data_IF_615815329175
#
_entry.id   IF_615815329175
#
_cell.length_a   1.000
_cell.length_b   1.000
_cell.length_c   1.000
_cell.angle_alpha   90.00
_cell.angle_beta   90.00
_cell.angle_gamma   90.00
#
_symmetry.space_group_name_H-M   'P 1'
#
loop_
_entity.id
_entity.type
_entity.pdbx_description
1 polymer ?
#
# COMPACT_ATOMS: atom_id res chain seq x y z
N UNK A 1 -18.40 -3.99 7.99
CA UNK A 1 -18.18 -3.09 6.99
C UNK A 1 -17.03 -3.28 6.31
N UNK A 2 -16.46 -3.60 5.57
CA UNK A 2 -15.56 -3.89 4.42
C UNK A 2 -14.63 -2.37 4.08
N UNK A 3 -13.83 -2.32 4.10
CA UNK A 3 -12.89 -1.01 3.93
C UNK A 3 -12.59 -1.16 2.12
N UNK A 4 -12.47 -2.58 1.88
CA UNK A 4 -12.61 -2.67 0.50
C UNK A 4 -13.17 -3.96 -0.49
N UNK A 5 -13.63 -3.80 -0.88
CA UNK A 5 -14.41 -5.32 -1.90
C UNK A 5 -14.64 -4.85 -3.15
N UNK A 6 -14.35 -5.62 -3.85
CA UNK A 6 -14.39 -6.49 -5.25
C UNK A 6 -15.19 -7.47 -5.27
N UNK A 7 -15.43 -7.46 -6.38
CA UNK A 7 -16.92 -8.74 -6.90
C UNK A 7 -16.41 -9.26 -8.46
N UNK A 8 -16.18 -9.94 -8.93
CA UNK A 8 -16.11 -10.45 -10.23
C UNK A 8 -15.43 -9.38 -11.04
N UNK A 9 -14.05 -8.86 -10.34
CA UNK A 9 -13.60 -7.64 -11.10
C UNK A 9 -12.80 -8.21 -12.55
N UNK A 10 -12.71 -7.63 -14.00
CA UNK A 10 -11.86 -7.76 -15.17
C UNK A 10 -11.61 -6.64 -15.21
N UNK A 11 -10.41 -6.67 -15.72
CA UNK A 11 -9.80 -5.75 -16.50
C UNK A 11 -8.98 -5.20 -17.21
N UNK A 12 -8.38 -4.84 -18.64
CA UNK A 12 -7.11 -4.94 -19.73
C UNK A 12 -7.05 -3.50 -19.91
N UNK A 13 -5.22 -3.39 -20.61
CA UNK A 13 -5.29 -2.54 -21.13
C UNK A 13 -5.46 -2.94 -23.10
N UNK A 14 -6.69 -2.28 -23.45
CA UNK A 14 -7.12 -2.75 -24.84
C UNK A 14 -7.21 -3.89 -24.99
N UNK A 15 -6.76 -4.68 -25.87
CA UNK A 15 -7.08 -6.56 -26.49
C UNK A 15 -6.26 -7.07 -25.22
N UNK A 16 -5.59 -6.72 -24.02
CA UNK A 16 -4.54 -7.53 -23.24
C UNK A 16 -5.18 -7.48 -21.77
N UNK A 17 -5.89 -8.58 -21.21
CA UNK A 17 -6.67 -8.91 -20.40
C UNK A 17 -5.80 -9.07 -19.17
N UNK A 18 -5.55 -8.24 -18.22
CA UNK A 18 -4.54 -8.10 -16.89
C UNK A 18 -5.10 -8.83 -15.77
N UNK A 19 -6.63 -8.89 -15.68
CA UNK A 19 -7.37 -9.14 -14.11
C UNK A 19 -8.39 -10.24 -15.21
N UNK A 20 -9.33 -11.06 -14.20
CA UNK A 20 -9.93 -11.92 -15.12
C UNK A 20 -10.59 -12.31 -13.86
N UNK A 21 -11.75 -11.97 -13.37
CA UNK A 21 -13.32 -12.30 -12.28
C UNK A 21 -12.46 -12.59 -11.08
N UNK A 22 -11.99 -11.71 -10.68
CA UNK A 22 -11.01 -10.92 -9.28
C UNK A 22 -12.02 -10.66 -8.30
N UNK A 23 -12.64 -11.43 -7.05
CA UNK A 23 -13.00 -11.22 -6.09
C UNK A 23 -12.71 -11.26 -4.74
N UNK A 24 -12.30 -10.31 -4.03
CA UNK A 24 -11.55 -10.18 -2.14
C UNK A 24 -12.30 -8.80 -1.97
N UNK A 25 -12.01 -9.29 -0.46
CA UNK A 25 -12.56 -8.09 0.77
C UNK A 25 -11.52 -7.72 1.77
N UNK A 26 -11.20 -6.67 2.59
CA UNK A 26 -10.26 -6.42 3.12
C UNK A 26 -11.57 -5.55 4.41
N UNK A 27 -10.89 -6.27 5.69
CA UNK A 27 -11.63 -5.44 6.87
C UNK A 27 -11.03 -4.58 7.22
N UNK A 28 -11.66 -3.48 8.08
CA UNK A 28 -10.72 -2.69 8.94
C UNK A 28 -10.04 -2.99 9.95
N UNK A 29 -8.75 -2.70 9.96
CA UNK A 29 -7.16 -3.24 10.42
C UNK A 29 -6.90 -4.11 10.22
N UNK A 30 -7.04 -4.90 9.02
CA UNK A 30 -6.63 -5.94 8.39
C UNK A 30 -5.56 -4.89 7.76
N UNK A 31 -4.51 -6.53 7.50
CA UNK A 31 -2.91 -5.99 7.23
C UNK A 31 -3.08 -6.86 5.68
N UNK A 32 -3.58 -6.67 4.65
CA UNK A 32 -3.39 -7.51 3.65
C UNK A 32 -2.41 -7.45 2.67
N UNK A 33 -0.94 -8.63 2.15
CA UNK A 33 -0.47 -8.76 1.56
C UNK A 33 -1.00 -9.41 0.45
N UNK A 34 -0.32 -8.44 -0.99
CA UNK A 34 -0.75 -8.94 -2.03
C UNK A 34 0.62 -9.39 -2.85
N UNK A 35 0.63 -10.81 -3.24
CA UNK A 35 1.65 -11.28 -3.51
C UNK A 35 1.34 -12.14 -5.10
N UNK A 36 2.52 -12.05 -6.02
CA UNK A 36 2.30 -12.77 -7.56
C UNK A 36 3.33 -13.08 -8.25
N UNK A 37 3.66 -13.17 -9.41
CA UNK A 37 4.57 -13.38 -10.15
C UNK A 37 4.62 -11.42 -10.95
N UNK A 38 5.87 -11.54 -11.30
CA UNK A 38 6.05 -10.04 -12.24
C UNK A 38 4.77 -10.42 -13.62
N UNK A 39 4.44 -8.98 -13.47
CA UNK A 39 2.96 -8.77 -14.38
C UNK A 39 1.70 -9.49 -14.20
N UNK A 40 1.62 -10.01 -12.86
CA UNK A 40 0.65 -10.87 -12.73
C UNK A 40 -0.79 -9.84 -12.05
N UNK A 41 -0.40 -8.31 -12.42
CA UNK A 41 -2.01 -7.47 -12.36
C UNK A 41 -1.87 -7.08 -10.90
N UNK A 42 -0.64 -7.22 -10.42
CA UNK A 42 -0.94 -6.86 -8.55
C UNK A 42 -1.15 -5.17 -8.68
N UNK A 43 -0.22 -4.17 -9.19
CA UNK A 43 -0.42 -2.50 -9.13
C UNK A 43 -1.79 -2.84 -9.45
N UNK A 44 -2.01 -3.17 -10.62
CA UNK A 44 -3.92 -2.57 -11.33
C UNK A 44 -4.63 -3.06 -10.85
N UNK A 45 -4.61 -4.03 -9.81
CA UNK A 45 -5.50 -4.66 -8.87
C UNK A 45 -5.47 -3.61 -7.58
N UNK A 46 -4.29 -3.03 -7.20
CA UNK A 46 -4.62 -1.98 -6.24
C UNK A 46 -4.70 -0.75 -6.95
N UNK A 47 -4.77 -0.11 -7.52
CA UNK A 47 -4.90 0.87 -8.46
C UNK A 47 -6.72 0.57 -8.72
N UNK A 48 -7.08 -0.43 -9.01
CA UNK A 48 -8.30 -0.38 -8.89
C UNK A 48 -9.66 -0.41 -7.26
N UNK A 49 -8.79 -1.05 -6.47
CA UNK A 49 -9.32 -1.01 -5.44
C UNK A 49 -8.95 -0.03 -4.82
N UNK A 50 -8.34 1.25 -4.73
CA UNK A 50 -8.54 2.27 -4.63
C UNK A 50 -9.23 3.57 -5.08
N UNK A 51 -9.64 3.33 -6.43
CA UNK A 51 -10.55 4.09 -7.54
C UNK A 51 -9.45 4.90 -8.23
N UNK A 52 -8.32 4.59 -8.47
CA UNK A 52 -7.64 5.26 -9.22
C UNK A 52 -7.65 4.56 -10.86
N UNK A 53 -7.97 3.59 -10.98
CA UNK A 53 -8.91 3.23 -12.29
C UNK A 53 -10.08 2.72 -11.78
N UNK A 54 -10.82 2.73 -13.59
CA UNK A 54 -12.00 2.02 -13.26
C UNK A 54 -11.80 0.49 -13.69
N UNK A 55 -12.49 -0.44 -13.36
CA UNK A 55 -12.95 -1.83 -14.02
C UNK A 55 -13.94 -1.70 -15.22
N UNK A 56 -13.45 -2.64 -16.31
CA UNK A 56 -14.06 -2.92 -17.47
C UNK A 56 -15.44 -3.81 -17.08
N UNK A 57 -15.34 -4.53 -16.02
CA UNK A 57 -16.40 -5.41 -15.50
C UNK A 57 -16.28 -5.62 -13.92
N UNK A 58 -17.34 -5.63 -13.40
CA UNK A 58 -17.26 -6.04 -11.67
C UNK A 58 -17.81 -4.78 -10.86
N UNK A 59 -17.75 -4.81 -9.92
CA UNK A 59 -17.35 -3.77 -8.96
C UNK A 59 -16.41 -3.56 -7.88
N UNK A 60 -16.38 -2.38 -7.49
CA UNK A 60 -15.22 -2.49 -6.50
C UNK A 60 -15.56 -1.32 -5.64
N UNK A 61 -15.75 -1.37 -4.30
CA UNK A 61 -16.04 -0.52 -3.12
C UNK A 61 -14.82 -0.50 -2.27
N UNK A 62 -14.91 0.83 -2.03
CA UNK A 62 -14.21 1.69 -0.95
C UNK A 62 -15.04 2.24 0.08
N UNK A 63 -14.90 2.09 1.19
CA UNK A 63 -15.46 2.57 2.62
C UNK A 63 -17.16 2.40 2.18
N UNK A 64 -17.65 1.50 1.46
CA UNK A 64 -18.87 0.96 1.37
C UNK A 64 -19.86 2.04 -0.10
N UNK A 65 -18.63 3.06 -0.38
CA UNK A 65 -19.04 3.91 -1.91
C UNK A 65 -18.07 3.14 -2.84
N UNK A 66 -18.56 3.26 -4.29
CA UNK A 66 -18.15 2.86 -5.51
C UNK A 66 -16.88 3.28 -5.47
N UNK A 67 -15.37 2.75 -5.09
CA UNK A 67 -14.36 3.24 -5.09
C UNK A 67 -14.11 4.09 -6.60
N UNK A 68 -14.39 4.00 -7.79
CA UNK A 68 -14.20 5.05 -8.55
C UNK A 68 -14.88 6.55 -8.66
N UNK A 69 -15.79 6.87 -8.07
CA UNK A 69 -16.50 8.38 -7.52
C UNK A 69 -15.33 9.04 -6.38
N UNK A 70 -14.26 8.44 -5.93
CA UNK A 70 -13.51 9.06 -4.98
C UNK A 70 -13.92 9.53 -4.18
N UNK A 71 -15.15 9.74 -3.52
CA UNK A 71 -15.87 10.62 -2.24
C UNK A 71 -15.02 10.16 -1.25
N UNK A 72 -14.27 9.04 -0.53
CA UNK A 72 -13.48 9.30 0.45
C UNK A 72 -12.07 8.94 -0.18
N UNK A 73 -11.42 9.44 -1.21
CA UNK A 73 -10.04 9.22 -1.49
C UNK A 73 -9.26 10.17 -0.81
N UNK A 74 -9.75 10.97 0.30
CA UNK A 74 -8.65 11.44 1.31
C UNK A 74 -8.39 10.65 2.73
N UNK A 75 -9.39 9.61 2.98
CA UNK A 75 -8.97 8.23 3.90
C UNK A 75 -8.25 7.64 3.33
N UNK A 76 -7.76 7.45 2.16
CA UNK A 76 -6.37 7.06 1.31
C UNK A 76 -5.08 7.24 0.78
N UNK A 77 -4.26 6.65 2.15
CA UNK A 77 -2.52 6.80 1.74
C UNK A 77 -2.04 5.99 0.99
N UNK A 78 -1.52 6.40 -0.62
CA UNK A 78 -1.16 5.46 -2.10
C UNK A 78 0.17 6.03 -1.61
N UNK A 79 1.00 4.64 -1.87
CA UNK A 79 2.66 4.88 -2.34
C UNK A 79 2.76 4.04 -3.17
N UNK A 80 3.28 4.65 -4.41
CA UNK A 80 3.50 3.82 -5.68
C UNK A 80 4.46 3.66 -6.21
N UNK A 81 4.53 2.26 -6.86
CA UNK A 81 6.03 2.42 -6.74
C UNK A 81 7.45 2.97 -7.23
N UNK A 82 7.27 4.04 -8.19
CA UNK A 82 8.45 4.53 -8.72
C UNK A 82 8.19 5.93 -8.10
N UNK A 83 8.48 6.01 -6.71
CA UNK A 83 8.59 7.50 -5.94
C UNK A 83 9.81 8.28 -5.80
N UNK A 84 10.99 6.95 -6.21
CA UNK A 84 12.66 7.47 -5.80
C UNK A 84 12.74 8.20 -6.94
N UNK A 85 12.38 8.58 -8.02
CA UNK A 85 12.60 9.32 -9.27
C UNK A 85 11.97 10.82 -8.75
N UNK A 86 11.07 10.84 -7.66
CA UNK A 86 10.24 11.96 -7.60
C UNK A 86 11.12 12.98 -6.69
N UNK A 87 11.79 12.49 -6.12
CA UNK A 87 12.13 13.13 -4.33
C UNK A 87 13.46 13.92 -5.02
N UNK A 88 14.15 13.83 -5.94
CA UNK A 88 14.98 14.71 -6.24
C UNK A 88 14.83 16.09 -7.10
N UNK A 89 13.55 16.11 -7.42
CA UNK A 89 13.44 17.42 -8.27
C UNK A 89 12.31 18.09 -7.13
N UNK A 90 11.86 17.76 -5.72
CA UNK A 90 11.12 18.53 -5.11
C UNK A 90 12.05 19.37 -3.53
N UNK A 91 12.29 20.83 -3.77
CA UNK A 91 12.80 21.62 -3.31
C UNK A 91 12.04 21.43 -2.24
N UNK A 92 11.24 20.93 -1.52
CA UNK A 92 10.72 20.63 0.26
C UNK A 92 11.02 20.12 1.10
N UNK A 93 11.11 21.05 2.80
CA UNK A 93 10.94 20.19 3.29
C UNK A 93 10.07 19.04 3.55
N UNK A 94 10.52 18.11 5.04
CA UNK A 94 9.73 16.83 5.33
C UNK A 94 8.53 17.54 5.66
N UNK A 95 8.92 18.78 6.69
CA UNK A 95 7.58 19.46 7.12
C UNK A 95 6.48 19.35 5.84
N UNK A 96 7.06 20.23 5.23
CA UNK A 96 5.88 20.91 3.75
C UNK A 96 5.84 19.62 3.02
N UNK A 97 6.34 18.35 2.44
CA UNK A 97 5.81 17.02 1.89
C UNK A 97 5.04 16.72 3.06
N UNK A 98 4.75 16.44 4.11
CA UNK A 98 4.04 15.65 5.14
C UNK A 98 2.30 16.61 5.18
N UNK A 99 2.87 18.10 5.39
CA UNK A 99 1.58 19.32 5.01
C UNK A 99 1.19 19.08 4.10
N UNK A 100 1.75 18.07 2.66
CA UNK A 100 0.75 18.08 2.04
C UNK A 100 -0.53 16.92 1.73
N UNK A 101 -0.57 16.22 2.53
CA UNK A 101 -1.41 15.11 3.47
C UNK A 101 -2.72 15.66 3.06
N UNK A 102 -2.75 17.23 4.19
CA UNK A 102 -3.66 18.40 4.77
C UNK A 102 -4.36 18.68 3.20
N UNK A 103 -3.85 18.85 2.31
CA UNK A 103 -4.65 19.82 1.46
C UNK A 103 -6.32 19.21 0.49
N UNK A 104 -5.69 17.68 0.82
CA UNK A 104 -7.64 17.16 0.22
C UNK A 104 -8.71 17.56 1.29
N UNK A 105 -8.63 17.85 2.95
CA UNK A 105 -9.08 17.73 3.40
C UNK A 105 -9.75 19.81 4.06
N UNK A 106 -8.91 20.44 3.25
CA UNK A 106 -8.79 21.84 2.78
C UNK A 106 -8.89 22.39 1.52
N UNK A 107 -9.70 22.01 0.76
CA UNK A 107 -10.49 22.77 -0.49
C UNK A 107 -10.51 24.14 -0.37
N UNK A 108 -11.22 24.59 0.94
CA UNK A 108 -11.32 26.50 0.99
C UNK A 108 -11.00 26.63 2.84
N UNK A 109 -9.39 26.57 2.97
CA UNK A 109 -9.20 27.03 4.50
C UNK A 109 -7.54 27.54 4.52
N UNK A 110 -7.39 28.17 5.57
CA UNK A 110 -5.96 28.25 5.65
C UNK A 110 -5.80 27.21 6.57
N UNK A 111 -4.74 27.06 6.55
CA UNK A 111 -4.12 25.83 8.18
C UNK A 111 -3.99 26.45 9.27
N UNK A 112 -4.61 25.76 10.17
CA UNK A 112 -4.20 26.12 11.58
C UNK A 112 -4.19 25.26 12.31
N UNK A 113 -4.12 25.28 13.35
CA UNK A 113 -3.11 24.68 14.61
C UNK A 113 -3.00 23.37 14.69
N UNK A 114 -4.73 22.88 14.39
CA UNK A 114 -5.33 21.27 14.54
C UNK A 114 -4.02 20.86 13.06
N UNK A 115 -4.06 21.09 11.99
CA UNK A 115 -3.55 20.88 11.04
C UNK A 115 -1.57 20.75 11.30
N UNK A 116 -1.43 21.79 12.04
CA UNK A 116 0.05 21.64 12.41
C UNK A 116 0.62 20.85 13.36
N UNK A 117 -0.63 20.28 14.38
CA UNK A 117 -0.60 19.49 15.07
C UNK A 117 -0.38 17.98 14.48
N UNK A 118 -1.61 17.71 13.50
CA UNK A 118 -1.71 16.23 12.90
C UNK A 118 -0.51 16.30 11.67
N UNK A 119 0.38 17.26 10.78
CA UNK A 119 1.75 17.20 10.49
C UNK A 119 2.55 16.79 11.71
N UNK A 120 3.06 17.51 12.77
CA UNK A 120 3.77 17.01 14.14
C UNK A 120 4.04 15.49 14.53
N UNK A 121 2.78 15.26 15.06
CA UNK A 121 2.11 13.70 15.24
C UNK A 121 2.39 13.00 14.39
N UNK A 122 2.40 13.13 13.14
CA UNK A 122 2.50 12.19 11.90
C UNK A 122 3.84 11.87 11.61
N UNK A 123 4.86 13.47 12.14
CA UNK A 123 6.37 13.05 11.84
C UNK A 123 7.07 12.63 12.95
N UNK A 124 6.48 12.22 14.37
CA UNK A 124 7.01 12.13 15.44
C UNK A 124 6.29 10.62 15.13
N UNK A 125 5.10 9.87 15.04
CA UNK A 125 5.11 8.70 15.04
C UNK A 125 5.78 7.63 14.02
N UNK A 126 6.18 8.78 12.67
CA UNK A 126 7.12 7.64 12.05
C UNK A 126 8.85 7.92 12.39
N UNK A 127 8.62 8.47 13.25
CA UNK A 127 10.69 8.34 13.48
C UNK A 127 11.69 9.62 13.26
N UNK A 128 11.13 10.69 12.46
CA UNK A 128 11.87 11.39 11.53
C UNK A 128 11.70 12.79 12.00
N UNK A 129 11.17 13.57 13.08
CA UNK A 129 11.26 14.28 13.68
C UNK A 129 12.93 15.42 13.33
N UNK A 130 13.85 14.62 14.08
CA UNK A 130 15.02 15.43 13.57
C UNK A 130 15.76 15.81 11.87
N UNK A 131 14.26 15.36 11.11
CA UNK A 131 14.67 15.83 9.54
C UNK A 131 13.60 16.29 9.50
N UNK A 132 12.75 16.84 9.59
CA UNK A 132 11.34 17.76 9.58
C UNK A 132 11.90 19.05 8.79
N UNK A 133 12.91 19.81 8.85
CA UNK A 133 13.40 20.55 8.05
C UNK A 133 14.59 20.47 7.02
N UNK A 134 14.57 18.83 6.93
CA UNK A 134 15.53 18.88 6.12
C UNK A 134 14.73 18.50 4.40
N UNK A 135 15.39 18.99 3.47
CA UNK A 135 15.09 18.58 1.97
C UNK A 135 15.07 17.00 1.75
N UNK A 136 13.52 16.15 1.15
CA UNK A 136 13.08 15.35 1.10
C UNK A 136 14.33 14.74 0.13
N UNK A 137 15.15 15.68 -0.85
CA UNK A 137 15.90 14.76 -2.18
C UNK A 137 16.96 14.65 -1.28
N UNK A 138 17.81 15.00 -0.12
CA UNK A 138 18.49 14.56 0.53
C UNK A 138 17.97 13.66 1.56
N UNK A 139 17.21 12.49 1.82
CA UNK A 139 16.87 11.61 2.32
C UNK A 139 17.06 10.48 1.56
N UNK A 140 17.66 9.34 3.22
CA UNK A 140 17.78 7.87 2.14
C UNK A 140 16.78 7.84 1.70
N UNK A 141 16.62 5.95 1.11
CA UNK A 141 15.25 6.04 0.56
C UNK A 141 14.63 5.03 1.84
N UNK A 142 14.87 5.04 2.33
CA UNK A 142 14.17 4.54 3.84
C UNK A 142 13.68 5.87 4.77
N UNK A 143 13.98 6.62 5.10
CA UNK A 143 13.81 7.96 5.21
C UNK A 143 12.31 8.70 4.39
N UNK A 144 12.96 8.35 3.00
CA UNK A 144 11.66 9.09 1.87
C UNK A 144 10.09 8.13 2.15
N UNK A 145 10.47 7.18 2.37
CA UNK A 145 9.21 6.49 2.49
C UNK A 145 8.77 6.74 3.87
N UNK A 146 9.44 6.88 4.84
CA UNK A 146 8.84 7.43 6.09
C UNK A 146 7.81 8.66 6.03
N UNK A 147 8.71 9.30 5.49
CA UNK A 147 8.08 10.67 4.73
C UNK A 147 6.43 10.26 4.11
N UNK A 148 6.46 9.36 3.03
CA UNK A 148 4.92 9.15 2.60
C UNK A 148 4.01 8.60 3.74
N UNK A 149 4.83 7.59 4.63
CA UNK A 149 3.46 7.34 5.18
C UNK A 149 3.46 8.18 6.12
N UNK A 150 4.11 9.70 6.55
CA UNK A 150 3.80 10.77 7.92
C UNK A 150 2.89 11.18 6.84
N UNK A 151 3.02 12.10 5.26
CA UNK A 151 2.24 12.20 4.68
C UNK A 151 0.61 11.37 4.76
N UNK A 152 0.60 10.56 4.67
CA UNK A 152 -0.51 9.41 4.69
C UNK A 152 -1.32 9.81 6.16
N UNK A 153 -0.38 9.40 7.36
CA UNK A 153 -0.94 9.79 8.72
C UNK A 153 -1.24 11.56 8.90
N UNK A 154 -0.86 12.22 8.43
CA UNK A 154 -1.13 13.62 8.24
C UNK A 154 -2.72 13.79 7.77
N UNK A 155 -3.12 12.71 6.59
CA UNK A 155 -4.52 12.96 6.03
C UNK A 155 -5.37 11.89 6.80
N UNK A 156 -4.76 11.87 7.78
CA UNK A 156 -5.50 11.09 8.65
C UNK A 156 -6.40 9.45 8.22
N UNK A 157 -5.37 8.65 7.18
CA UNK A 157 -5.94 8.18 6.30
C UNK A 157 -6.22 6.77 6.92
N UNK A 158 -7.27 6.23 6.76
CA UNK A 158 -8.03 4.85 7.27
C UNK A 158 -6.99 3.35 6.61
N UNK A 159 -6.86 3.85 5.26
CA UNK A 159 -6.10 2.40 4.65
C UNK A 159 -4.53 3.45 3.98
N UNK A 160 -4.14 2.66 4.14
CA UNK A 160 -2.40 2.76 3.52
C UNK A 160 -1.95 1.68 2.67
N UNK A 161 -2.69 2.02 1.13
CA UNK A 161 -2.06 1.46 0.00
C UNK A 161 -0.84 1.42 -0.35
N UNK A 162 0.24 0.60 -0.47
CA UNK A 162 1.61 0.26 -0.44
C UNK A 162 2.05 -0.48 -1.91
N UNK A 163 2.75 -0.32 -2.70
CA UNK A 163 2.78 -0.73 -4.74
C UNK A 163 4.65 -1.03 -4.37
N UNK A 164 5.29 -2.41 -4.17
CA UNK A 164 6.64 -2.64 -3.91
C UNK A 164 7.60 -1.17 -3.09
N UNK A 165 7.05 -0.69 -1.70
CA UNK A 165 7.52 0.33 -1.42
C UNK A 165 8.94 0.41 -0.80
N UNK A 166 9.62 -1.10 -0.95
CA UNK A 166 11.00 -1.37 -0.35
C UNK A 166 11.99 -1.04 -1.46
N UNK A 167 11.73 -1.09 -2.75
CA UNK A 167 12.39 -1.08 -4.41
C UNK A 167 13.60 0.00 -3.84
N UNK A 168 14.76 -0.96 -3.90
CA UNK A 168 16.18 0.00 -3.65
C UNK A 168 16.80 0.39 -2.46
N UNK A 169 15.94 -0.33 -1.17
CA UNK A 169 16.41 -0.16 0.23
C UNK A 169 17.13 -0.93 1.04
N UNK A 170 18.02 -0.72 2.18
CA UNK A 170 19.13 -1.32 2.38
C UNK A 170 18.25 -2.51 3.64
N UNK A 171 18.69 -3.84 3.72
CA UNK A 171 17.60 -4.55 4.69
C UNK A 171 17.43 -4.22 5.91
N UNK A 172 18.51 -3.45 6.82
CA UNK A 172 17.76 -2.73 7.74
C UNK A 172 17.10 -1.40 7.62
N UNK A 173 16.61 -0.52 6.85
CA UNK A 173 15.97 0.24 6.72
C UNK A 173 14.92 0.02 5.80
N UNK A 174 14.59 -1.40 5.37
CA UNK A 174 13.37 -2.20 5.04
C UNK A 174 13.18 -2.81 6.65
N UNK A 175 13.82 -3.81 7.25
CA UNK A 175 12.95 -4.24 8.39
C UNK A 175 12.37 -3.08 9.20
N UNK A 176 13.14 -2.37 9.61
CA UNK A 176 12.58 -0.87 10.30
C UNK A 176 11.13 -0.31 9.55
N UNK A 177 10.60 -0.57 8.20
CA UNK A 177 9.55 -0.11 7.35
C UNK A 177 8.25 -0.88 7.93
N UNK A 178 8.94 -2.15 7.77
CA UNK A 178 7.80 -3.27 7.81
C UNK A 178 7.35 -3.41 9.43
N UNK A 179 8.26 -2.97 10.89
CA UNK A 179 7.67 -3.18 12.30
C UNK A 179 7.25 -2.00 12.25
N UNK A 180 7.51 -0.71 11.35
CA UNK A 180 6.83 0.42 11.82
C UNK A 180 5.10 0.31 11.32
N UNK A 181 4.90 -0.41 9.99
CA UNK A 181 3.64 -0.78 9.34
C UNK A 181 3.18 -1.45 10.21
N UNK A 182 3.58 -2.80 10.81
CA UNK A 182 3.10 -3.69 12.07
C UNK A 182 2.66 -2.55 13.12
N UNK A 183 3.34 -2.22 13.81
CA UNK A 183 2.80 -0.99 14.48
C UNK A 183 1.63 0.03 14.13
N UNK A 184 1.70 0.59 13.19
CA UNK A 184 0.83 1.50 12.53
C UNK A 184 -0.72 0.23 12.31
N UNK A 185 -0.36 -0.85 11.99
CA UNK A 185 -1.81 -1.63 11.89
C UNK A 185 -2.68 -1.98 13.21
N UNK A 186 -1.48 -2.20 14.18
CA UNK A 186 -1.70 -2.97 15.41
C UNK A 186 -3.09 -1.59 16.15
N UNK A 187 -2.43 -0.20 15.42
CA UNK A 187 -3.30 1.25 16.29
C UNK A 187 -4.59 1.24 15.40
N UNK A 188 -4.57 0.27 14.49
CA UNK A 188 -6.09 0.13 13.96
C UNK A 188 -5.94 0.88 12.15
N UNK A 189 -5.04 0.92 11.67
CA UNK A 189 -4.71 1.43 10.06
C UNK A 189 -4.86 0.03 9.16
N UNK A 190 -5.50 0.35 8.17
CA UNK A 190 -5.66 -0.67 7.07
C UNK A 190 -4.83 -0.66 5.94
N UNK A 191 -3.96 -2.08 6.04
CA UNK A 191 -2.74 -1.80 5.34
C UNK A 191 -3.21 -3.07 4.15
N UNK A 192 -3.11 -2.40 2.46
CA UNK A 192 -2.55 -3.09 1.46
C UNK A 192 -1.35 -3.05 0.99
N UNK A 193 -0.76 -3.88 1.13
CA UNK A 193 1.24 -4.09 0.43
C UNK A 193 1.38 -5.21 -0.66
N UNK A 194 1.44 -4.37 -1.71
CA UNK A 194 1.90 -5.21 -2.71
C UNK A 194 3.26 -5.44 -2.43
N UNK A 195 3.67 -6.66 -2.58
CA UNK A 195 5.23 -7.22 -2.49
C UNK A 195 5.43 -8.61 -3.42
N UNK A 196 6.82 -8.59 -3.56
CA UNK A 196 7.74 -9.76 -4.61
C UNK A 196 8.06 -10.84 -3.35
N UNK A 197 8.46 -9.96 -2.30
CA UNK A 197 9.34 -11.18 -0.96
C UNK A 197 8.44 -11.90 -0.13
N UNK A 198 7.88 -13.01 -0.92
CA UNK A 198 7.09 -13.97 0.24
C UNK A 198 7.21 -13.90 1.95
N UNK A 199 8.68 -13.87 2.07
CA UNK A 199 9.30 -13.78 3.43
C UNK A 199 8.29 -12.70 4.50
N UNK A 200 9.09 -11.71 3.57
CA UNK A 200 8.48 -10.20 3.91
C UNK A 200 7.07 -10.58 4.69
N UNK A 201 5.76 -10.87 3.60
CA UNK A 201 4.65 -10.54 3.32
C UNK A 201 4.45 -11.68 4.88
N UNK A 202 4.91 -12.79 4.69
CA UNK A 202 4.55 -14.17 5.86
C UNK A 202 4.27 -13.55 7.18
N UNK A 203 5.44 -12.90 7.32
CA UNK A 203 6.01 -12.65 8.50
C UNK A 203 5.18 -10.82 9.33
N UNK A 204 4.54 -10.35 8.53
CA UNK A 204 4.11 -9.39 8.76
C UNK A 204 3.02 -9.07 8.70
N UNK A 205 2.21 -9.43 7.40
CA UNK A 205 0.81 -9.83 7.08
C UNK A 205 -0.14 -10.52 7.41
N UNK A 206 -1.57 -10.20 8.08
CA UNK A 206 -2.41 -11.16 8.72
C UNK A 206 -3.45 -11.79 7.56
N UNK A 207 -3.12 -11.12 6.29
CA UNK A 207 -4.01 -12.07 5.13
C UNK A 207 -2.80 -12.15 3.59
N UNK A 208 -3.03 -12.47 2.88
CA UNK A 208 -2.08 -12.73 1.75
C UNK A 208 -3.37 -13.37 0.59
N UNK A 209 -3.02 -12.57 -0.48
CA UNK A 209 -4.20 -12.82 -1.31
C UNK A 209 -2.93 -13.15 -2.69
N UNK A 210 -2.98 -14.44 -3.00
CA UNK A 210 -2.33 -14.20 -4.14
C UNK A 210 -2.53 -14.26 -5.79
N UNK A 211 -2.22 -13.57 -6.47
CA UNK A 211 -2.63 -13.05 -7.50
C UNK A 211 -1.99 -13.50 -9.22
N UNK A 212 -2.31 -14.08 -10.40
CA UNK A 212 -1.81 -14.20 -11.50
C UNK A 212 -2.74 -14.32 -12.30
N UNK A 213 -3.31 -12.70 -13.02
CA UNK A 213 -4.75 -12.66 -13.87
C UNK A 213 -5.71 -12.99 -12.73
N UNK A 214 -5.82 -13.72 -12.28
CA UNK A 214 -6.94 -14.51 -11.33
C UNK A 214 -6.33 -14.68 -9.81
N UNK A 215 -7.19 -14.76 -8.78
CA UNK A 215 -6.65 -14.65 -7.19
C UNK A 215 -7.05 -15.96 -7.64
N UNK A 216 -5.88 -16.52 -6.85
CA UNK A 216 -5.43 -17.99 -6.56
C UNK A 216 -5.75 -18.97 -4.95
N UNK A 217 -5.37 -17.70 -4.13
CA UNK A 217 -5.89 -17.74 -2.54
C UNK A 217 -5.93 -16.50 -2.30
N UNK A 218 -7.15 -16.62 -0.97
CA UNK A 218 -6.91 -15.33 -0.10
C UNK A 218 -7.65 -15.87 1.07
N UNK A 219 -6.36 -15.37 1.93
CA UNK A 219 -6.62 -15.57 3.84
C UNK A 219 -5.36 -15.80 4.61
N UNK A 220 -5.50 -16.81 5.70
CA UNK A 220 -4.45 -16.38 6.34
C UNK A 220 -3.07 -17.03 5.84
N UNK A 221 -2.15 -16.02 6.32
CA UNK A 221 -0.51 -16.89 6.15
C UNK A 221 0.01 -18.11 6.23
N UNK A 222 -0.42 -19.09 7.04
CA UNK A 222 -0.32 -20.11 7.74
C UNK A 222 -0.74 -20.99 6.88
N UNK A 223 -2.49 -20.88 6.62
CA UNK A 223 -2.83 -21.85 5.38
C UNK A 223 -2.22 -21.92 3.91
N UNK A 224 -2.11 -20.22 3.78
CA UNK A 224 -1.47 -20.23 2.16
C UNK A 224 0.09 -21.16 2.14
N UNK A 225 0.92 -21.45 3.53
CA UNK A 225 1.92 -21.58 3.25
C UNK A 225 1.84 -23.11 2.94
N UNK A 226 0.67 -24.25 3.18
CA UNK A 226 0.26 -25.08 3.32
C UNK A 226 -0.38 -25.43 1.57
N UNK A 227 -0.49 -24.58 0.97
CA UNK A 227 -1.46 -24.41 -0.13
C UNK A 227 -0.47 -24.79 -1.51
N UNK A 228 -0.82 -25.27 -2.58
CA UNK A 228 -0.23 -25.42 -4.13
C UNK A 228 -0.62 -23.63 -4.85
N UNK A 229 -0.83 -23.21 -3.95
CA UNK A 229 -1.38 -21.82 -4.52
C UNK A 229 -0.03 -20.78 -5.60
N UNK A 230 0.56 -21.25 -4.78
CA UNK A 230 2.17 -20.39 -5.07
C UNK A 230 2.70 -20.90 -6.14
N UNK A 231 2.84 -22.47 -6.39
CA UNK A 231 2.95 -23.44 -7.44
C UNK A 231 2.18 -22.95 -8.61
N UNK A 232 0.99 -22.78 -8.45
CA UNK A 232 -0.15 -22.78 -9.65
C UNK A 232 -0.27 -21.26 -10.28
N UNK A 233 0.00 -20.45 -8.94
CA UNK A 233 0.52 -18.78 -9.24
C UNK A 233 1.65 -18.36 -10.22
N UNK A 234 2.57 -19.13 -9.73
CA UNK A 234 4.05 -19.62 -10.44
C UNK A 234 4.41 -19.78 -11.98
N UNK A 235 3.47 -21.16 -11.38
CA UNK A 235 3.91 -22.37 -12.60
C UNK A 235 4.88 -23.09 -12.02
N UNK A 236 5.04 -24.32 -12.77
CA UNK A 236 5.68 -25.71 -11.92
C UNK A 236 6.98 -25.54 -12.52
N UNK A 237 7.79 -24.51 -12.91
CA UNK A 237 8.84 -24.14 -12.63
C UNK A 237 9.84 -23.38 -11.71
N UNK A 238 9.09 -22.69 -10.68
CA UNK A 238 10.05 -22.26 -9.59
C UNK A 238 9.59 -22.81 -8.15
N UNK A 239 9.97 -23.86 -8.02
CA UNK A 239 10.89 -24.70 -6.91
C UNK A 239 11.08 -23.14 -5.94
N UNK A 240 10.81 -23.07 -4.94
CA UNK A 240 10.62 -22.26 -4.02
C UNK A 240 12.21 -22.98 -3.32
N UNK A 241 12.94 -22.58 -3.31
CA UNK A 241 14.50 -22.71 -2.40
C UNK A 241 13.67 -22.48 -0.62
N UNK A 242 13.26 -23.73 0.32
CA UNK A 242 13.09 -23.58 1.32
C UNK A 242 14.39 -23.52 1.94
N UNK A 243 14.91 -22.44 2.21
CA UNK A 243 16.03 -22.53 3.39
C UNK A 243 15.86 -23.03 4.62
N UNK A 244 15.40 -24.23 5.14
CA UNK A 244 15.53 -24.42 6.70
C UNK A 244 17.34 -24.09 6.83
N UNK A 245 16.58 -23.26 8.37
CA UNK A 245 18.12 -23.39 9.53
C UNK A 245 17.62 -22.66 10.47
#
# INVERSE_FOLDING_TARGET
>A
MTVLEAEDLSFGYGDRPVLDGVSLAVEPGAFLGLVGPNGSGKTTLLELLIGLRRPDSGTVRLFGSPAHERADGERVGYVAQDTAGTGDAMPVTVAEAVRMGRYPRRLRGRFDAADRRAVEDAIERVGIADLAERRVGRLSGGQRQRVLIARALAAEADLLALDEPTVGVDAESRSAFYDLLGSLNEEGLTVVLVEHDLGVVTAHAGEIACLNRRLYFHGDPETFVETDALAEAYGTDHRVVSHGH
#
